data_IF_613647416178
#
_entry.id   IF_613647416178
#
_cell.length_a   1.000
_cell.length_b   1.000
_cell.length_c   1.000
_cell.angle_alpha   90.00
_cell.angle_beta   90.00
_cell.angle_gamma   90.00
#
_symmetry.space_group_name_H-M   'P 1'
#
loop_
_entity.id
_entity.type
_entity.pdbx_description
1 polymer ?
#
# COMPACT_ATOMS: atom_id res chain seq x y z
N UNK A 1 -60.41 12.80 22.29
CA UNK A 1 -59.46 13.71 22.38
C UNK A 1 -58.81 14.23 21.21
N UNK A 2 -59.27 14.39 19.81
CA UNK A 2 -59.57 16.02 18.98
C UNK A 2 -58.77 16.67 19.51
N UNK A 3 -57.99 17.05 18.66
CA UNK A 3 -58.17 17.87 17.19
C UNK A 3 -56.62 17.75 16.37
N UNK A 4 -56.44 17.23 15.03
CA UNK A 4 -56.72 17.88 13.69
C UNK A 4 -55.73 19.84 13.99
N UNK A 5 -54.47 19.38 13.09
CA UNK A 5 -54.29 20.62 11.87
C UNK A 5 -53.46 19.94 11.08
N UNK A 6 -54.39 20.40 10.08
CA UNK A 6 -54.05 20.24 8.46
C UNK A 6 -53.98 21.64 7.62
N UNK A 7 -52.80 22.43 6.99
CA UNK A 7 -53.06 21.97 5.73
C UNK A 7 -52.34 22.64 4.72
N UNK A 8 -51.76 22.50 3.13
CA UNK A 8 -51.19 22.92 2.48
C UNK A 8 -49.73 23.35 2.31
N UNK A 9 -49.28 23.12 0.81
CA UNK A 9 -49.37 23.33 -0.36
C UNK A 9 -48.81 22.75 -1.25
N UNK A 10 -49.48 22.13 -2.54
CA UNK A 10 -49.15 21.16 -3.67
C UNK A 10 -48.26 22.39 -4.54
N UNK A 11 -47.69 21.39 -5.31
CA UNK A 11 -47.16 21.17 -7.08
C UNK A 11 -47.07 20.22 -7.17
N UNK A 12 -47.97 19.85 -8.54
CA UNK A 12 -48.26 18.47 -9.16
C UNK A 12 -47.54 19.72 -10.45
N UNK A 13 -46.98 18.53 -11.63
CA UNK A 13 -46.78 19.02 -12.98
C UNK A 13 -47.10 17.45 -13.53
N UNK A 14 -47.69 16.87 -14.14
CA UNK A 14 -48.04 15.44 -15.09
C UNK A 14 -48.44 16.59 -16.27
N UNK A 15 -48.27 16.21 -17.66
CA UNK A 15 -48.56 15.88 -19.13
C UNK A 15 -47.48 15.18 -19.82
N UNK A 16 -48.36 14.31 -20.07
CA UNK A 16 -48.85 13.50 -21.05
C UNK A 16 -47.92 13.92 -22.39
N UNK A 17 -47.69 12.71 -22.87
CA UNK A 17 -48.21 11.57 -23.91
C UNK A 17 -48.67 11.65 -25.52
N UNK A 18 -47.96 10.92 -26.16
CA UNK A 18 -48.77 10.54 -27.18
C UNK A 18 -48.30 11.34 -28.62
N UNK A 19 -47.46 10.83 -29.86
CA UNK A 19 -47.60 11.32 -30.86
C UNK A 19 -46.91 9.81 -31.73
N UNK A 20 -47.66 9.13 -32.63
CA UNK A 20 -46.98 7.71 -33.35
C UNK A 20 -46.62 8.43 -34.59
N UNK A 21 -45.66 8.17 -35.38
CA UNK A 21 -45.35 7.85 -36.86
C UNK A 21 -44.90 6.84 -37.15
N UNK A 22 -45.72 5.97 -37.98
CA UNK A 22 -45.18 5.56 -39.35
C UNK A 22 -45.38 5.24 -40.01
N UNK A 23 -43.23 5.52 -40.37
CA UNK A 23 -43.09 5.14 -42.10
C UNK A 23 -42.41 3.98 -42.23
N UNK A 24 -43.19 3.20 -43.03
CA UNK A 24 -43.29 1.99 -44.09
C UNK A 24 -42.23 2.67 -45.29
N UNK A 25 -40.78 2.12 -45.60
CA UNK A 25 -40.49 2.12 -46.72
C UNK A 25 -39.81 0.82 -46.89
N UNK A 26 -40.02 0.14 -47.96
CA UNK A 26 -40.00 -1.15 -48.36
C UNK A 26 -38.48 -1.38 -49.58
N UNK A 27 -37.86 -2.45 -49.06
CA UNK A 27 -37.13 -3.05 -50.26
C UNK A 27 -36.00 -2.96 -51.03
N UNK A 28 -35.11 -3.06 -51.13
CA UNK A 28 -34.20 -4.02 -52.30
C UNK A 28 -32.88 -3.82 -52.09
N UNK A 29 -32.03 -4.80 -51.51
CA UNK A 29 -30.78 -5.46 -51.78
C UNK A 29 -29.70 -5.37 -50.85
N UNK A 30 -28.81 -6.26 -50.38
CA UNK A 30 -28.41 -7.62 -50.60
C UNK A 30 -28.44 -8.71 -49.93
N UNK A 31 -28.78 -9.26 -50.33
CA UNK A 31 -28.79 -10.83 -49.11
C UNK A 31 -27.33 -11.07 -48.92
N UNK A 32 -27.27 -11.34 -47.55
CA UNK A 32 -25.60 -11.68 -46.99
C UNK A 32 -26.58 -12.76 -45.76
N UNK A 33 -26.58 -13.82 -46.20
CA UNK A 33 -26.53 -15.28 -45.47
C UNK A 33 -26.14 -14.97 -44.33
N UNK A 34 -26.69 -15.28 -43.08
CA UNK A 34 -26.00 -15.66 -41.82
C UNK A 34 -25.29 -16.72 -41.89
N UNK A 35 -24.02 -16.67 -42.16
CA UNK A 35 -23.18 -17.84 -42.02
C UNK A 35 -23.35 -18.29 -40.72
N UNK A 36 -23.25 -19.71 -40.36
CA UNK A 36 -23.18 -20.05 -38.86
C UNK A 36 -22.20 -19.80 -37.96
N UNK A 37 -22.69 -18.91 -37.24
CA UNK A 37 -21.55 -18.33 -36.24
C UNK A 37 -20.79 -19.57 -35.75
N UNK A 38 -19.33 -19.85 -36.25
CA UNK A 38 -18.42 -20.87 -35.63
C UNK A 38 -18.29 -21.34 -34.31
N UNK A 39 -19.16 -21.71 -33.88
CA UNK A 39 -19.40 -22.22 -32.26
C UNK A 39 -17.71 -21.96 -31.98
N UNK A 40 -17.16 -21.17 -31.31
CA UNK A 40 -15.57 -20.67 -30.28
C UNK A 40 -15.08 -21.81 -29.84
N UNK A 41 -15.33 -22.77 -30.28
CA UNK A 41 -14.49 -23.92 -29.17
C UNK A 41 -13.22 -22.89 -28.40
N UNK A 42 -13.23 -23.05 -27.21
CA UNK A 42 -12.69 -22.33 -26.40
C UNK A 42 -11.17 -22.90 -26.47
N UNK A 43 -10.35 -22.22 -27.75
CA UNK A 43 -8.72 -23.01 -28.22
C UNK A 43 -8.14 -22.90 -26.49
N UNK A 44 -7.16 -23.66 -26.49
CA UNK A 44 -6.15 -23.37 -25.33
C UNK A 44 -5.34 -21.89 -25.74
N UNK A 45 -5.68 -20.88 -24.44
CA UNK A 45 -5.64 -19.58 -24.15
C UNK A 45 -3.94 -19.54 -24.30
N UNK A 46 -3.41 -19.54 -25.51
CA UNK A 46 -1.60 -18.68 -26.08
C UNK A 46 -1.86 -18.12 -24.21
N UNK A 47 -0.47 -18.19 -23.87
CA UNK A 47 0.01 -17.18 -22.46
C UNK A 47 0.30 -16.00 -23.17
N UNK A 48 -0.30 -15.00 -22.60
CA UNK A 48 -0.05 -13.83 -22.97
C UNK A 48 1.27 -13.00 -22.46
N UNK A 49 1.38 -11.99 -23.20
CA UNK A 49 2.84 -11.44 -22.90
C UNK A 49 2.85 -11.27 -21.34
N UNK A 50 4.09 -11.20 -20.69
CA UNK A 50 4.23 -11.11 -19.92
C UNK A 50 3.41 -10.11 -18.96
N UNK A 51 3.27 -9.08 -19.44
CA UNK A 51 2.90 -7.47 -19.06
C UNK A 51 1.58 -8.03 -19.02
N UNK A 52 0.81 -8.40 -19.70
CA UNK A 52 -0.43 -8.96 -19.75
C UNK A 52 -0.75 -10.13 -18.34
N UNK A 53 0.12 -10.61 -18.28
CA UNK A 53 -0.15 -11.79 -17.19
C UNK A 53 0.12 -11.51 -15.84
N UNK A 54 1.08 -10.68 -15.81
CA UNK A 54 1.21 -10.03 -14.23
C UNK A 54 -0.31 -9.03 -14.29
N UNK A 55 -0.68 -8.12 -15.36
CA UNK A 55 -1.89 -7.21 -14.83
C UNK A 55 -2.80 -8.23 -14.76
N UNK A 56 -3.41 -9.32 -14.87
CA UNK A 56 -3.98 -10.32 -14.79
C UNK A 56 -4.14 -10.82 -13.60
N UNK A 57 -2.97 -10.90 -13.13
CA UNK A 57 -2.41 -11.40 -11.15
C UNK A 57 -3.12 -10.56 -10.21
N UNK A 58 -2.94 -9.40 -10.82
CA UNK A 58 -2.99 -8.25 -9.94
C UNK A 58 -4.33 -7.67 -10.54
N UNK A 59 -4.91 -8.03 -10.62
CA UNK A 59 -6.12 -7.21 -11.18
C UNK A 59 -7.29 -9.01 -9.78
N UNK A 60 -6.77 -10.47 -10.42
CA UNK A 60 -7.01 -10.83 -9.13
C UNK A 60 -6.18 -10.90 -7.64
N UNK A 61 -5.26 -10.42 -7.68
CA UNK A 61 -4.78 -9.54 -6.07
C UNK A 61 -5.65 -8.72 -5.64
N UNK A 62 -6.15 -7.76 -6.54
CA UNK A 62 -6.97 -6.81 -5.82
C UNK A 62 -8.23 -7.67 -5.14
N UNK A 63 -8.91 -7.98 -5.96
CA UNK A 63 -10.37 -8.70 -5.25
C UNK A 63 -9.91 -9.92 -4.45
N UNK A 64 -8.95 -10.11 -3.84
CA UNK A 64 -8.64 -11.26 -2.75
C UNK A 64 -8.93 -10.24 -1.69
N UNK A 65 -9.70 -11.09 -0.76
CA UNK A 65 -9.70 -10.96 0.92
C UNK A 65 -9.14 -12.00 1.60
N UNK A 66 -8.24 -11.51 2.46
CA UNK A 66 -7.79 -12.55 3.13
C UNK A 66 -6.99 -12.07 4.17
N UNK A 67 -6.63 -13.06 4.95
CA UNK A 67 -5.17 -12.52 6.04
C UNK A 67 -4.13 -13.33 5.68
N UNK A 68 -3.52 -13.25 5.79
CA UNK A 68 -1.71 -13.95 5.15
C UNK A 68 -0.28 -13.65 6.16
N UNK A 69 0.17 -14.16 6.45
CA UNK A 69 1.48 -14.31 7.09
C UNK A 69 2.83 -14.49 5.89
N UNK A 70 3.71 -13.46 6.24
CA UNK A 70 4.87 -13.34 5.79
C UNK A 70 6.31 -13.44 6.17
N UNK A 71 7.35 -14.37 5.68
CA UNK A 71 8.62 -13.69 6.14
C UNK A 71 9.30 -12.99 5.31
N UNK A 72 9.87 -11.77 5.99
CA UNK A 72 10.51 -10.87 5.73
C UNK A 72 11.92 -11.14 5.96
N UNK A 73 13.09 -10.94 4.50
CA UNK A 73 14.25 -11.61 5.06
C UNK A 73 14.98 -10.21 4.53
N UNK A 74 15.32 -10.13 5.12
CA UNK A 74 16.60 -8.63 4.99
C UNK A 74 18.05 -9.40 5.13
N UNK A 75 19.18 -8.02 4.07
CA UNK A 75 20.51 -8.55 4.90
C UNK A 75 20.74 -7.83 6.37
N UNK A 76 21.50 -8.59 6.89
CA UNK A 76 21.92 -8.20 8.63
C UNK A 76 21.40 -7.84 9.74
N UNK A 77 19.76 -8.53 9.29
CA UNK A 77 18.45 -8.55 10.10
C UNK A 77 18.04 -10.26 10.40
N UNK A 78 17.76 -10.55 11.73
CA UNK A 78 16.70 -11.29 11.65
C UNK A 78 15.19 -12.06 10.80
N UNK A 79 15.06 -13.08 10.32
CA UNK A 79 13.63 -13.25 9.71
C UNK A 79 12.70 -12.69 11.04
N UNK A 80 11.45 -11.87 9.90
CA UNK A 80 10.70 -11.10 10.34
C UNK A 80 9.36 -11.63 9.81
N UNK A 81 8.39 -12.19 11.11
CA UNK A 81 6.63 -12.07 10.18
C UNK A 81 6.40 -10.74 10.04
N UNK A 82 5.90 -10.62 8.67
CA UNK A 82 4.84 -9.70 8.75
C UNK A 82 2.99 -9.99 8.01
N UNK A 83 2.31 -9.45 9.08
CA UNK A 83 0.85 -10.10 8.72
C UNK A 83 0.60 -9.12 7.98
N UNK A 84 -0.80 -9.10 7.15
CA UNK A 84 -1.42 -8.61 6.30
C UNK A 84 -2.46 -9.29 6.63
N UNK A 85 -3.90 -8.15 6.88
CA UNK A 85 -5.14 -8.23 6.24
C UNK A 85 -6.03 -7.34 5.79
N UNK A 86 -6.74 -8.09 4.86
CA UNK A 86 -7.01 -7.57 3.92
C UNK A 86 -8.82 -7.77 4.01
N UNK A 87 -9.55 -6.76 4.52
CA UNK A 87 -10.92 -7.04 4.82
C UNK A 87 -12.20 -6.52 3.82
N UNK A 88 -12.91 -7.44 4.06
CA UNK A 88 -14.54 -7.60 3.16
C UNK A 88 -14.89 -6.00 2.55
N UNK A 89 -15.11 -4.84 3.67
CA UNK A 89 -15.34 -3.57 3.13
C UNK A 89 -14.16 -2.67 2.74
N UNK A 90 -12.88 -3.72 2.39
CA UNK A 90 -11.57 -2.82 1.38
C UNK A 90 -10.62 -2.33 2.60
N UNK A 91 -11.06 -2.30 3.48
CA UNK A 91 -10.16 -2.52 4.62
C UNK A 91 -8.62 -3.08 4.35
N UNK A 92 -7.31 -2.68 5.04
CA UNK A 92 -6.38 -3.29 5.50
C UNK A 92 -5.71 -2.91 6.24
N UNK A 93 -4.69 -3.81 6.64
CA UNK A 93 -3.61 -3.74 7.87
C UNK A 93 -2.70 -4.81 7.47
N UNK A 94 -1.58 -3.92 7.77
CA UNK A 94 -0.04 -4.72 7.24
C UNK A 94 0.66 -3.95 8.48
N UNK A 95 1.25 -5.37 9.33
CA UNK A 95 2.11 -4.99 10.68
C UNK A 95 3.19 -5.87 9.68
N UNK A 96 4.33 -4.69 10.05
CA UNK A 96 5.83 -5.07 9.49
C UNK A 96 6.69 -4.95 10.87
N UNK A 97 7.29 -5.77 11.76
CA UNK A 97 8.35 -5.70 12.45
C UNK A 97 9.48 -4.85 12.26
N UNK A 98 9.92 -4.15 12.76
CA UNK A 98 11.83 -3.52 13.02
C UNK A 98 11.40 -2.39 11.50
N UNK A 99 10.54 -1.67 11.60
CA UNK A 99 10.31 -0.49 10.51
C UNK A 99 10.76 0.95 10.87
N UNK A 100 10.22 1.12 12.48
CA UNK A 100 10.30 2.08 12.69
C UNK A 100 11.43 2.47 13.70
N UNK A 101 12.16 3.99 14.18
CA UNK A 101 13.44 4.07 14.81
C UNK A 101 14.52 3.33 14.59
N UNK A 102 14.74 3.16 13.68
CA UNK A 102 16.23 2.23 13.13
C UNK A 102 15.66 0.93 13.21
N UNK A 103 14.28 0.67 12.57
CA UNK A 103 14.37 -1.00 13.18
C UNK A 103 14.22 -1.72 14.67
N UNK A 104 13.66 -0.35 15.36
CA UNK A 104 13.59 -0.86 17.17
C UNK A 104 12.56 -0.70 17.32
N UNK A 105 11.72 -0.53 16.46
CA UNK A 105 9.86 -0.46 16.36
C UNK A 105 9.01 -0.95 15.56
N UNK A 106 8.31 -1.99 16.24
CA UNK A 106 7.32 -2.32 15.08
C UNK A 106 5.86 -1.56 15.05
N UNK A 107 5.67 -1.28 13.78
CA UNK A 107 4.34 -1.26 13.29
C UNK A 107 4.00 -1.59 12.67
N UNK A 108 2.59 -1.43 12.25
CA UNK A 108 1.31 -1.76 11.26
C UNK A 108 0.80 -0.52 10.94
N UNK A 109 0.37 -0.21 9.67
CA UNK A 109 0.34 0.85 8.84
C UNK A 109 -1.16 -0.03 8.76
N UNK A 110 -2.37 1.27 8.52
CA UNK A 110 -3.84 0.47 8.42
C UNK A 110 -4.88 1.39 7.75
N UNK A 111 -5.68 1.34 7.04
CA UNK A 111 -6.48 2.14 6.55
C UNK A 111 -7.75 1.58 6.51
N UNK A 112 -8.73 2.36 7.25
CA UNK A 112 -10.62 1.81 7.26
C UNK A 112 -10.69 2.64 7.54
N UNK A 113 -12.30 3.16 7.09
CA UNK A 113 -13.11 4.05 7.23
C UNK A 113 -12.76 5.56 6.47
N UNK A 114 -12.17 5.12 5.53
CA UNK A 114 -11.41 5.96 4.80
C UNK A 114 -10.31 6.73 5.15
N UNK A 115 -9.77 6.61 6.33
CA UNK A 115 -8.45 7.40 6.64
C UNK A 115 -7.63 6.13 7.08
N UNK A 116 -6.15 6.44 6.64
CA UNK A 116 -5.19 6.17 7.08
C UNK A 116 -4.00 6.29 8.57
N UNK A 117 -3.58 5.21 8.97
CA UNK A 117 -3.13 4.95 10.65
C UNK A 117 -2.14 4.39 10.20
N UNK A 118 -0.77 5.14 11.88
CA UNK A 118 0.17 4.02 12.00
C UNK A 118 0.13 3.96 13.23
N UNK A 119 -0.06 2.76 13.42
CA UNK A 119 0.37 2.11 14.81
C UNK A 119 1.53 1.19 15.38
N UNK A 120 2.01 1.89 16.30
CA UNK A 120 2.82 1.56 17.40
C UNK A 120 2.48 0.04 17.54
N UNK A 121 3.42 -1.19 17.79
CA UNK A 121 3.15 -2.02 18.10
C UNK A 121 3.27 -2.38 19.65
N UNK A 122 3.15 -3.14 20.54
CA UNK A 122 4.03 -3.65 21.59
C UNK A 122 5.29 -4.27 21.34
N UNK A 123 6.25 -4.13 21.76
CA UNK A 123 7.41 -5.05 21.84
C UNK A 123 7.79 -5.44 22.77
N UNK A 124 8.90 -6.66 23.12
CA UNK A 124 9.58 -6.48 24.47
C UNK A 124 10.39 -5.09 24.77
N UNK A 125 10.60 -4.44 24.02
CA UNK A 125 11.54 -3.18 24.34
C UNK A 125 10.65 -1.77 24.69
N UNK A 126 9.21 -2.43 24.19
CA UNK A 126 8.84 -1.11 24.33
C UNK A 126 7.16 -1.51 24.51
N UNK A 127 6.50 -1.40 25.63
CA UNK A 127 5.10 -1.97 25.94
C UNK A 127 4.13 -0.99 25.63
N UNK A 128 4.19 -0.19 25.40
CA UNK A 128 2.99 1.19 25.04
C UNK A 128 2.85 0.57 23.37
N UNK A 129 1.49 0.91 23.18
CA UNK A 129 0.77 1.06 22.14
C UNK A 129 0.01 1.92 21.71
N UNK A 130 -0.25 2.17 20.38
CA UNK A 130 -0.85 3.65 20.31
C UNK A 130 -0.59 3.36 18.75
N UNK A 131 -2.13 4.23 18.23
CA UNK A 131 -2.43 4.18 16.47
C UNK A 131 -2.07 6.01 16.58
N UNK A 132 -2.03 6.79 15.21
CA UNK A 132 -1.67 8.28 15.13
C UNK A 132 -2.33 8.37 13.69
N UNK A 133 -3.29 9.03 13.57
CA UNK A 133 -4.02 9.46 12.10
C UNK A 133 -2.89 10.14 11.37
N UNK A 134 -2.37 9.84 9.94
CA UNK A 134 -1.64 9.69 8.71
C UNK A 134 -2.82 10.39 7.67
N UNK A 135 -1.94 11.59 7.74
CA UNK A 135 -2.77 12.42 6.43
C UNK A 135 -2.07 11.61 4.78
N UNK A 136 -0.96 10.96 4.95
CA UNK A 136 -0.53 10.44 3.35
C UNK A 136 0.90 10.02 4.06
N UNK A 137 1.48 8.60 3.50
CA UNK A 137 2.65 8.47 3.99
C UNK A 137 3.28 9.20 3.08
N UNK A 138 4.71 9.63 3.70
CA UNK A 138 5.74 9.95 3.00
C UNK A 138 6.93 9.34 3.01
N UNK A 139 8.27 8.96 2.38
CA UNK A 139 9.30 8.45 2.63
C UNK A 139 9.79 8.12 3.82
N UNK A 140 9.57 9.15 5.08
CA UNK A 140 10.16 8.76 6.31
C UNK A 140 9.59 7.99 7.29
N UNK A 141 8.03 8.11 6.96
CA UNK A 141 7.15 7.28 7.87
C UNK A 141 7.04 5.85 6.90
N UNK A 142 6.72 5.53 5.90
CA UNK A 142 6.81 4.66 4.54
C UNK A 142 7.42 3.32 4.73
N UNK A 143 7.19 2.29 5.20
CA UNK A 143 7.94 0.79 4.36
C UNK A 143 7.66 0.29 3.59
N UNK A 144 7.53 0.30 2.96
CA UNK A 144 7.20 0.45 1.60
C UNK A 144 6.29 -1.14 1.24
N UNK A 145 6.44 -1.84 2.15
CA UNK A 145 5.47 -3.38 1.73
C UNK A 145 3.97 -3.45 1.86
N UNK A 146 3.60 -2.10 3.19
CA UNK A 146 2.22 -1.96 2.52
C UNK A 146 1.82 -2.05 0.64
N UNK A 147 2.64 -1.42 -0.39
CA UNK A 147 2.25 -1.21 -1.24
C UNK A 147 1.96 -2.32 -2.58
N UNK A 148 2.61 -3.26 -1.75
CA UNK A 148 2.69 -4.61 -2.82
C UNK A 148 0.93 -5.29 -2.46
N UNK A 149 0.27 -5.29 -1.80
CA UNK A 149 -1.25 -5.18 -1.21
C UNK A 149 -1.84 -4.25 -1.71
N UNK A 150 -1.59 -3.08 -2.02
CA UNK A 150 -2.52 -1.75 -2.42
C UNK A 150 -1.87 -1.08 -3.44
N UNK A 151 -1.89 -0.26 -3.39
CA UNK A 151 -1.59 0.63 -4.54
C UNK A 151 -0.84 0.16 -5.66
N UNK A 152 0.14 -0.71 -5.59
CA UNK A 152 1.57 -1.10 -6.88
C UNK A 152 0.56 -1.83 -7.52
N UNK A 153 -0.69 -2.33 -7.09
CA UNK A 153 -1.65 -3.53 -7.78
C UNK A 153 -2.65 -2.59 -9.24
N UNK A 154 -3.10 -1.41 -8.74
CA UNK A 154 -2.79 -0.39 -9.69
C UNK A 154 -2.14 -0.02 -10.94
N UNK A 155 -0.86 0.03 -10.83
CA UNK A 155 0.05 0.23 -11.61
C UNK A 155 0.06 -0.83 -12.41
N UNK A 156 -0.06 -2.27 -11.80
CA UNK A 156 0.29 -3.33 -12.51
C UNK A 156 -0.70 -3.85 -13.59
N UNK A 157 -1.94 -3.22 -13.03
CA UNK A 157 -2.87 -2.99 -14.25
C UNK A 157 -3.05 -2.23 -15.26
N UNK A 158 -2.61 -0.61 -15.09
CA UNK A 158 -2.73 0.17 -16.27
C UNK A 158 -1.27 -0.49 -16.95
N UNK A 159 -1.88 -0.20 -18.52
CA UNK A 159 -1.14 -0.32 -19.98
C UNK A 159 -0.28 0.55 -20.06
N UNK A 160 -0.74 1.99 -19.34
CA UNK A 160 0.09 2.82 -19.69
C UNK A 160 1.14 3.23 -18.61
N UNK A 161 1.23 2.49 -18.15
CA UNK A 161 2.36 2.83 -16.62
C UNK A 161 3.60 1.99 -17.58
N UNK A 162 4.85 2.96 -17.29
CA UNK A 162 6.09 2.70 -18.01
C UNK A 162 7.07 1.60 -17.34
N UNK A 163 6.10 0.56 -17.38
CA UNK A 163 7.09 -1.17 -16.67
C UNK A 163 6.99 -1.91 -18.13
N UNK A 164 8.60 -2.23 -17.86
CA UNK A 164 9.35 -3.31 -18.32
C UNK A 164 8.89 -4.73 -17.52
N UNK A 165 8.46 -5.94 -17.79
CA UNK A 165 7.80 -7.43 -17.40
C UNK A 165 8.52 -8.03 -18.13
N UNK A 166 9.11 -9.02 -18.10
CA UNK A 166 9.83 -10.05 -17.97
C UNK A 166 9.20 -11.63 -17.19
N UNK A 167 9.25 -12.55 -17.71
CA UNK A 167 8.90 -13.90 -16.75
C UNK A 167 10.29 -14.27 -15.65
N UNK A 168 10.51 -13.87 -14.92
CA UNK A 168 11.48 -14.60 -14.12
C UNK A 168 11.79 -16.26 -13.04
N UNK A 169 12.87 -16.48 -12.66
CA UNK A 169 12.86 -17.20 -12.24
C UNK A 169 12.00 -17.18 -10.77
N UNK A 170 11.22 -18.42 -10.03
CA UNK A 170 10.94 -18.23 -8.89
C UNK A 170 11.57 -18.21 -7.38
N UNK A 171 11.33 -17.59 -6.89
CA UNK A 171 12.30 -17.00 -5.38
C UNK A 171 11.94 -18.33 -5.24
N UNK A 172 13.49 -18.60 -4.17
CA UNK A 172 13.24 -20.06 -3.05
C UNK A 172 12.55 -20.05 -2.33
N UNK A 173 11.56 -21.35 -2.23
CA UNK A 173 10.97 -21.17 -1.16
C UNK A 173 9.11 -20.35 -1.58
N UNK A 174 9.27 -19.85 -2.64
CA UNK A 174 7.95 -19.17 -3.37
C UNK A 174 7.32 -20.51 -4.63
N UNK A 175 6.04 -20.32 -4.52
CA UNK A 175 5.03 -20.75 -5.52
C UNK A 175 4.51 -19.92 -6.29
N UNK A 176 3.72 -20.51 -7.53
CA UNK A 176 3.37 -19.77 -8.93
C UNK A 176 4.46 -18.91 -9.94
N UNK A 177 4.32 -17.94 -10.33
CA UNK A 177 4.45 -17.59 -11.50
C UNK A 177 4.91 -16.11 -11.17
N UNK A 178 6.69 -16.22 -11.30
CA UNK A 178 7.05 -14.53 -10.95
C UNK A 178 7.19 -13.83 -12.51
N UNK A 179 7.29 -12.74 -11.99
CA UNK A 179 7.62 -11.33 -12.93
C UNK A 179 8.68 -10.43 -12.33
N UNK A 180 9.91 -9.91 -13.09
CA UNK A 180 10.15 -8.87 -13.01
C UNK A 180 10.20 -7.87 -13.61
N UNK A 181 10.04 -7.08 -12.62
CA UNK A 181 9.50 -5.38 -13.46
C UNK A 181 10.87 -5.18 -12.91
N UNK A 182 10.67 -3.86 -14.32
CA UNK A 182 11.92 -2.97 -13.78
C UNK A 182 11.55 -1.42 -14.16
N UNK A 183 11.70 -0.64 -13.85
CA UNK A 183 10.90 0.76 -14.09
C UNK A 183 11.57 1.92 -15.10
N UNK A 184 11.44 2.01 -16.15
CA UNK A 184 12.26 2.87 -17.13
C UNK A 184 13.25 3.88 -16.20
N UNK A 185 14.04 3.68 -16.85
CA UNK A 185 15.28 5.41 -16.40
C UNK A 185 14.49 6.94 -16.65
N UNK A 186 13.46 6.50 -17.69
CA UNK A 186 13.12 8.12 -18.26
C UNK A 186 12.16 8.64 -17.10
N UNK A 187 11.55 7.79 -16.10
CA UNK A 187 10.31 8.10 -14.98
C UNK A 187 11.10 8.75 -13.75
N UNK A 188 11.11 10.08 -13.94
CA UNK A 188 11.81 10.68 -12.19
C UNK A 188 11.00 10.13 -11.04
N UNK A 189 10.11 9.69 -11.09
CA UNK A 189 9.20 8.72 -10.04
C UNK A 189 8.41 7.87 -10.36
N UNK A 190 9.27 6.54 -10.49
CA UNK A 190 8.52 5.56 -10.26
C UNK A 190 7.29 5.06 -9.37
N UNK A 191 5.96 5.16 -9.79
CA UNK A 191 5.67 4.70 -8.36
C UNK A 191 5.37 3.42 -7.91
N UNK A 192 5.77 2.36 -8.43
CA UNK A 192 6.40 0.92 -7.81
C UNK A 192 8.16 0.96 -8.56
N UNK A 193 8.52 0.40 -7.14
CA UNK A 193 9.88 -0.02 -7.33
C UNK A 193 10.03 -1.44 -8.12
N UNK A 194 10.91 -1.30 -8.90
CA UNK A 194 11.88 -2.57 -9.57
C UNK A 194 12.03 -3.94 -8.65
N UNK A 195 11.91 -4.98 -9.32
CA UNK A 195 11.63 -6.02 -8.46
C UNK A 195 11.10 -7.72 -8.99
N UNK A 196 10.96 -8.28 -8.02
CA UNK A 196 10.26 -9.83 -8.44
C UNK A 196 9.49 -9.93 -7.48
N UNK A 197 8.13 -10.20 -8.52
CA UNK A 197 7.07 -10.71 -7.88
C UNK A 197 6.14 -11.80 -8.53
N UNK A 198 5.63 -12.69 -7.20
CA UNK A 198 5.40 -13.69 -7.63
C UNK A 198 3.74 -13.80 -6.83
N UNK A 199 2.92 -14.47 -7.74
CA UNK A 199 1.69 -14.81 -7.57
C UNK A 199 1.31 -16.27 -8.21
N UNK A 200 0.57 -16.73 -7.32
CA UNK A 200 -0.45 -17.69 -7.53
C UNK A 200 -1.57 -17.51 -7.95
N UNK A 201 -2.13 -18.66 -8.75
CA UNK A 201 -2.80 -18.73 -9.86
C UNK A 201 -4.68 -17.76 -9.62
N UNK A 202 -4.86 -17.61 -8.40
CA UNK A 202 -5.55 -16.83 -7.48
C UNK A 202 -5.27 -15.15 -7.39
N UNK A 203 -4.36 -14.85 -7.77
CA UNK A 203 -3.69 -13.31 -7.92
C UNK A 203 -2.65 -13.56 -6.02
N UNK A 204 -3.03 -14.16 -5.17
CA UNK A 204 -2.47 -14.34 -4.03
C UNK A 204 -0.78 -14.28 -4.65
N UNK A 205 -0.47 -13.63 -3.78
CA UNK A 205 1.01 -12.72 -3.35
C UNK A 205 1.81 -14.08 -2.77
N UNK A 206 2.91 -14.95 -3.64
CA UNK A 206 3.31 -16.10 -2.76
C UNK A 206 4.55 -15.31 -2.48
N UNK A 207 5.19 -14.68 -2.69
CA UNK A 207 6.57 -13.87 -2.56
C UNK A 207 7.01 -12.32 -3.29
N UNK A 208 7.87 -11.74 -2.72
CA UNK A 208 8.33 -10.38 -3.44
C UNK A 208 9.54 -10.40 -3.12
N UNK A 209 10.50 -9.92 -3.73
CA UNK A 209 11.83 -9.13 -3.96
C UNK A 209 11.88 -7.77 -4.38
N UNK A 210 11.79 -6.98 -3.58
CA UNK A 210 12.66 -5.47 -3.59
C UNK A 210 13.16 -4.74 -2.81
N UNK A 211 14.07 -3.78 -3.13
CA UNK A 211 14.77 -2.91 -1.94
C UNK A 211 14.47 -3.09 -0.17
N UNK A 212 13.35 -2.98 0.15
CA UNK A 212 12.62 -3.12 1.47
C UNK A 212 13.31 -4.65 1.60
N UNK A 213 13.63 -5.96 0.99
CA UNK A 213 13.77 -7.28 1.30
C UNK A 213 12.93 -8.15 0.70
N UNK A 214 13.19 -9.48 1.24
CA UNK A 214 12.20 -10.65 0.24
C UNK A 214 11.22 -11.24 1.30
N UNK A 215 9.99 -10.61 0.85
CA UNK A 215 8.85 -11.53 1.14
C UNK A 215 8.77 -13.01 0.27
N UNK A 216 8.01 -13.55 1.65
CA UNK A 216 7.81 -14.65 1.26
C UNK A 216 6.36 -15.55 2.09
N UNK A 217 5.74 -15.47 1.34
CA UNK A 217 4.06 -15.92 1.84
C UNK A 217 4.59 -17.57 3.03
N UNK A 218 4.21 -17.27 3.94
CA UNK A 218 3.73 -18.75 4.75
C UNK A 218 2.39 -19.62 5.62
N UNK A 219 2.68 -20.30 4.99
CA UNK A 219 1.29 -21.14 5.48
C UNK A 219 0.22 -21.20 4.26
N UNK A 220 -0.88 -21.15 4.46
CA UNK A 220 -1.96 -20.75 3.70
C UNK A 220 -3.08 -19.85 4.62
N UNK A 221 -3.37 -18.33 3.76
CA UNK A 221 -3.73 -17.85 3.75
C UNK A 221 -5.77 -18.05 4.25
N UNK A 222 -5.91 -16.96 5.36
CA UNK A 222 -6.97 -17.73 6.13
C UNK A 222 -8.20 -16.42 5.70
N UNK A 223 -9.64 -16.77 6.12
CA UNK A 223 -10.60 -16.18 5.66
C UNK A 223 -10.69 -14.56 5.96
N UNK A 224 -11.13 -13.89 5.00
CA UNK A 224 -10.87 -12.08 5.84
C UNK A 224 -12.00 -12.03 6.84
N UNK A 225 -11.48 -10.71 7.90
CA UNK A 225 -12.12 -10.51 8.61
C UNK A 225 -13.45 -9.57 7.70
N UNK A 226 -14.55 -9.00 8.33
CA UNK A 226 -15.49 -8.24 7.45
C UNK A 226 -15.11 -6.79 7.56
N UNK A 227 -14.35 -6.44 8.85
CA UNK A 227 -13.72 -4.66 9.14
C UNK A 227 -12.10 -5.23 9.56
N UNK A 228 -11.48 -4.17 9.25
CA UNK A 228 -10.28 -4.08 10.23
C UNK A 228 -10.41 -3.38 11.75
N UNK A 229 -9.97 -3.91 12.35
CA UNK A 229 -9.80 -3.79 14.08
C UNK A 229 -8.36 -2.37 14.05
N UNK A 230 -8.10 -1.55 14.63
CA UNK A 230 -6.82 -0.97 14.97
C UNK A 230 -6.29 -2.11 16.09
N UNK A 231 -5.38 -2.24 16.19
CA UNK A 231 -4.26 -2.96 17.28
C UNK A 231 -4.60 -1.97 18.19
N UNK A 232 -4.64 -0.86 18.41
CA UNK A 232 -4.49 0.25 19.66
C UNK A 232 -4.95 1.58 19.41
N UNK A 233 -5.56 1.94 20.61
CA UNK A 233 -6.22 3.45 20.39
C UNK A 233 -5.90 4.36 19.28
N UNK A 234 -6.55 5.08 18.91
CA UNK A 234 -6.00 6.36 18.41
C UNK A 234 -5.25 7.73 19.13
N UNK A 235 -4.58 8.31 19.44
CA UNK A 235 -4.36 9.23 20.15
C UNK A 235 -4.02 10.75 18.86
N UNK A 236 -3.38 11.69 19.80
CA UNK A 236 -2.97 12.52 19.21
C UNK A 236 -1.45 13.03 18.54
N UNK A 237 -0.26 11.70 18.93
CA UNK A 237 0.42 11.92 18.92
C UNK A 237 1.48 11.64 17.73
N UNK A 238 2.55 11.81 17.24
CA UNK A 238 2.98 12.09 15.49
C UNK A 238 3.34 10.77 15.11
N UNK A 239 3.58 10.42 14.28
CA UNK A 239 4.16 9.20 13.31
C UNK A 239 5.37 9.02 13.62
N UNK A 240 5.43 7.84 13.83
CA UNK A 240 6.88 7.45 13.68
C UNK A 240 7.84 7.02 12.24
N UNK A 241 9.17 7.84 11.82
CA UNK A 241 9.95 8.25 11.37
C UNK A 241 10.62 6.18 11.04
N UNK A 242 11.02 6.03 10.19
CA UNK A 242 11.76 4.71 9.70
C UNK A 242 13.33 4.66 10.38
N UNK A 243 14.08 5.94 9.95
CA UNK A 243 15.01 6.14 10.27
C UNK A 243 15.57 6.26 12.10
N UNK A 244 16.66 5.97 12.63
CA UNK A 244 16.60 6.26 13.50
C UNK A 244 17.00 7.47 13.89
N UNK A 245 16.21 8.13 15.62
CA UNK A 245 17.00 9.12 16.06
C UNK A 245 18.42 9.43 15.96
N UNK A 246 18.74 10.86 15.08
CA UNK A 246 20.00 11.23 15.61
C UNK A 246 20.10 11.30 16.88
N UNK A 247 21.55 10.79 17.05
CA UNK A 247 22.17 11.20 18.39
C UNK A 247 22.25 12.94 18.85
N UNK A 248 21.43 13.06 20.52
CA UNK A 248 21.64 14.23 20.61
C UNK A 248 22.72 14.53 20.86
N UNK A 249 23.22 15.96 20.47
CA UNK A 249 24.42 16.79 20.50
C UNK A 249 25.33 16.62 21.87
N UNK A 250 26.21 15.97 22.40
CA UNK A 250 26.73 16.09 23.85
C UNK A 250 26.72 17.74 23.82
N UNK A 251 26.67 17.73 25.24
CA UNK A 251 26.96 19.50 25.50
C UNK A 251 28.60 19.25 25.72
N UNK A 252 28.96 20.06 24.70
CA UNK A 252 30.43 20.35 24.62
C UNK A 252 30.66 21.42 26.11
N UNK A 253 31.53 20.99 27.07
CA UNK A 253 31.80 21.82 28.33
C UNK A 253 32.04 22.85 27.94
N UNK A 254 31.34 24.34 27.93
CA UNK A 254 31.98 25.26 28.46
C UNK A 254 33.08 25.48 29.62
N UNK A 255 34.45 25.28 29.35
CA UNK A 255 35.09 25.66 30.58
C UNK A 255 35.42 27.58 30.31
N UNK A 256 34.44 28.02 31.24
CA UNK A 256 34.16 29.08 31.69
C UNK A 256 36.30 29.89 31.43
N UNK A 257 35.97 31.33 31.33
CA UNK A 257 37.71 31.73 30.88
C UNK A 257 38.17 31.91 32.35
N UNK A 258 39.10 32.03 32.52
CA UNK A 258 40.18 32.02 33.59
C UNK A 258 40.97 33.26 33.05
N UNK A 259 40.65 34.39 32.92
CA UNK A 259 41.74 35.20 32.96
C UNK A 259 41.80 36.10 33.66
N UNK A 260 43.40 36.15 34.58
CA UNK A 260 43.64 37.58 35.36
C UNK A 260 44.98 38.44 34.98
N UNK A 261 44.07 39.21 33.60
CA UNK A 261 45.02 40.52 33.91
C UNK A 261 44.79 41.43 35.18
N UNK A 262 45.75 41.22 36.09
CA UNK A 262 46.08 42.56 36.90
C UNK A 262 47.70 42.55 36.75
N UNK A 263 47.78 43.69 35.79
CA UNK A 263 48.83 44.56 35.99
C UNK A 263 49.59 45.08 37.23
N UNK A 264 50.29 45.23 37.99
CA UNK A 264 51.04 46.15 38.78
C UNK A 264 52.58 46.29 39.34
N UNK A 265 53.04 47.13 38.94
CA UNK A 265 54.59 48.19 38.73
C UNK A 265 54.07 48.67 39.94
N UNK A 266 54.76 48.73 41.28
CA UNK A 266 56.39 49.39 40.85
C UNK A 266 57.59 49.40 41.94
N UNK A 267 58.82 49.95 41.43
CA UNK A 267 60.01 50.63 42.87
C UNK A 267 60.71 49.87 43.25
N UNK A 268 62.00 49.75 42.88
CA UNK A 268 63.37 49.66 43.29
C UNK A 268 63.19 50.87 44.26
N UNK A 269 64.15 50.43 45.53
CA UNK A 269 65.42 51.61 45.81
C UNK A 269 66.71 50.93 46.06
N UNK A 270 67.84 51.28 45.99
CA UNK A 270 68.87 50.87 46.11
C UNK A 270 69.42 50.49 47.64
N UNK A 271 70.02 49.56 48.30
CA UNK A 271 71.34 50.05 48.61
C UNK A 271 72.23 48.54 48.78
#
# INVERSE_FOLDING_TARGET
MRERGALRTAAASAIAAVAAVMTAAVITGCGSTPLPQAEQTPGPSVPGDPRTQLAARAAAAKDLRHVASYTLKTPDRPDRTVLVSLAKDGGWLVSVPGTALGGTVDVALAQTGGALYQCALPSPNRPESGCVRVAKLTKAIDPKIQHLFTDWLEVFMDRRAALAVTVAATLPGVQGTCFSVDTSAVSVTSPVEAGIFCYAADGTLTGARIGAGTLVLVGTPTPAPPSITLPAAVGAGQPLPNASPSPSPSPTGSSAAGNPSRSVTPTTPAR
#
